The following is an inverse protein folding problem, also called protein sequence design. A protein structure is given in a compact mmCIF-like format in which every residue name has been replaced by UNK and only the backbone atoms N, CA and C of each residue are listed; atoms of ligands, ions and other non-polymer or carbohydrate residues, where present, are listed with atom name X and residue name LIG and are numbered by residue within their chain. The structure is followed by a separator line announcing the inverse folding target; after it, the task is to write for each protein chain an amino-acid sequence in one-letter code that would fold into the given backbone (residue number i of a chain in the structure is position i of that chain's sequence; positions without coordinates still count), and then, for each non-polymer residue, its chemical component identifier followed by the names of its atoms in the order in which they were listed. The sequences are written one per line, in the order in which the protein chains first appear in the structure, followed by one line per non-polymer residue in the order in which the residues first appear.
data_IF_924789006692
#
_entry.id   IF_924789006692
#
_cell.length_a   1.000
_cell.length_b   1.000
_cell.length_c   1.000
_cell.angle_alpha   90.00
_cell.angle_beta   90.00
_cell.angle_gamma   90.00
#
_symmetry.space_group_name_H-M   'P 1'
#
loop_
_entity.id
_entity.type
_entity.pdbx_description
1 polymer ?
#
# COMPACT_ATOMS: atom_id res chain seq x y z
N UNK A 1 7.20 0.11 19.14
CA UNK A 1 8.45 0.51 18.38
C UNK A 1 7.76 0.63 16.83
N UNK A 2 8.83 0.91 16.03
CA UNK A 2 8.33 1.35 14.47
C UNK A 2 8.14 -0.19 13.68
N UNK A 3 8.79 -0.82 14.05
CA UNK A 3 8.10 -1.72 13.24
C UNK A 3 7.17 -2.51 13.70
N UNK A 4 6.74 -3.15 15.02
CA UNK A 4 5.32 -2.73 15.27
C UNK A 4 4.28 -1.58 14.73
N UNK A 5 4.57 -0.65 14.79
CA UNK A 5 3.85 0.58 14.14
C UNK A 5 3.72 -0.21 12.52
N UNK A 6 4.74 -0.28 11.82
CA UNK A 6 4.23 -0.81 10.41
C UNK A 6 3.56 -1.95 10.22
N UNK A 7 3.75 -3.05 10.83
CA UNK A 7 2.72 -4.40 11.00
C UNK A 7 1.12 -3.45 11.53
N UNK A 8 0.61 -2.42 12.36
CA UNK A 8 -0.22 -2.05 12.48
C UNK A 8 -0.78 -1.50 10.89
N UNK A 9 -0.21 -0.72 10.58
CA UNK A 9 -0.38 0.32 9.19
C UNK A 9 -0.52 -0.60 8.45
N UNK A 10 -0.08 -1.86 7.89
CA UNK A 10 -0.05 -2.90 7.05
C UNK A 10 -1.58 -3.38 6.96
N UNK A 11 -2.02 -4.08 8.45
CA UNK A 11 -3.04 -4.76 8.52
C UNK A 11 -4.30 -4.10 8.47
N UNK A 12 -4.20 -2.15 8.44
CA UNK A 12 -4.75 -1.25 8.46
C UNK A 12 -5.10 -1.34 6.97
N UNK A 13 -4.12 -0.95 6.68
CA UNK A 13 -4.00 -0.69 4.71
C UNK A 13 -4.62 -2.05 3.83
N UNK A 14 -4.51 -3.11 4.59
CA UNK A 14 -5.19 -4.39 4.23
C UNK A 14 -6.65 -4.26 3.97
N UNK A 15 -6.71 -3.70 5.15
CA UNK A 15 -8.59 -4.02 4.97
C UNK A 15 -9.21 -2.39 4.41
N UNK A 16 -8.40 -1.84 4.10
CA UNK A 16 -9.17 -0.63 3.33
C UNK A 16 -9.28 -1.37 1.93
N UNK A 17 -7.97 -1.73 1.42
CA UNK A 17 -7.51 -2.17 -0.11
C UNK A 17 -8.66 -3.08 -0.14
N UNK A 18 -8.78 -4.01 0.47
CA UNK A 18 -10.16 -5.10 0.20
C UNK A 18 -11.17 -4.96 0.17
N UNK A 19 -11.41 -3.12 0.85
CA UNK A 19 -12.91 -3.00 1.04
C UNK A 19 -13.68 -2.11 -0.05
N UNK A 20 -14.69 -1.86 -0.16
CA UNK A 20 -15.62 -1.68 -1.14
C UNK A 20 -15.38 -0.33 -2.07
N UNK A 21 -14.45 0.78 -1.29
CA UNK A 21 -13.87 1.88 -1.35
C UNK A 21 -13.21 1.91 -2.31
N UNK A 22 -12.10 0.81 -2.65
CA UNK A 22 -10.88 0.94 -3.43
C UNK A 22 -11.44 -0.15 -4.65
N UNK A 23 -12.48 -0.94 -4.42
CA UNK A 23 -13.15 -1.26 -5.59
C UNK A 23 -13.48 -0.30 -6.31
N UNK A 24 -14.23 0.38 -5.84
CA UNK A 24 -15.20 1.54 -6.52
C UNK A 24 -13.96 2.19 -7.37
N UNK A 25 -12.98 2.67 -6.64
CA UNK A 25 -11.98 3.64 -7.44
C UNK A 25 -10.86 3.08 -8.18
N UNK A 26 -11.03 1.92 -8.57
CA UNK A 26 -10.56 0.92 -9.47
C UNK A 26 -11.62 1.10 -10.72
N UNK A 27 -12.64 0.82 -10.42
CA UNK A 27 -13.63 0.79 -11.46
C UNK A 27 -13.51 2.38 -11.82
N UNK A 28 -13.23 3.46 -11.59
CA UNK A 28 -13.25 4.62 -11.88
C UNK A 28 -12.04 5.50 -12.42
N UNK A 29 -10.67 4.08 -12.11
CA UNK A 29 -9.69 4.30 -13.28
C UNK A 29 -9.84 3.67 -14.54
N UNK A 30 -10.26 2.70 -14.49
CA UNK A 30 -10.62 1.86 -15.93
C UNK A 30 -11.17 2.54 -16.56
N UNK A 31 -12.39 3.52 -15.98
CA UNK A 31 -13.57 4.12 -16.81
C UNK A 31 -12.81 5.88 -17.42
N UNK A 32 -11.41 6.01 -16.85
CA UNK A 32 -11.00 7.14 -17.21
C UNK A 32 -10.39 6.91 -18.79
N UNK A 33 -9.86 5.37 -18.65
CA UNK A 33 -8.83 5.11 -19.63
C UNK A 33 -9.15 5.35 -21.11
N UNK A 34 -10.66 4.89 -21.14
CA UNK A 34 -11.38 5.73 -22.58
C UNK A 34 -12.19 7.06 -22.20
N UNK A 35 -12.42 8.01 -21.47
CA UNK A 35 -13.12 9.22 -20.85
C UNK A 35 -12.01 10.16 -20.47
N UNK A 36 -11.46 11.08 -21.50
CA UNK A 36 -10.64 11.79 -21.07
C UNK A 36 -11.03 12.96 -20.07
N UNK A 37 -12.12 13.58 -19.97
CA UNK A 37 -13.24 13.77 -19.07
C UNK A 37 -12.63 13.45 -17.28
N UNK A 38 -12.76 12.16 -17.28
CA UNK A 38 -12.48 11.70 -15.81
C UNK A 38 -10.72 11.88 -15.82
N UNK A 39 -9.66 11.88 -16.79
CA UNK A 39 -8.35 11.94 -16.10
C UNK A 39 -7.65 12.30 -15.64
N UNK A 40 -7.81 13.57 -15.69
CA UNK A 40 -7.46 14.56 -14.98
C UNK A 40 -8.09 14.74 -13.30
N UNK A 41 -9.12 14.66 -13.44
CA UNK A 41 -9.78 14.25 -11.72
C UNK A 41 -9.28 12.93 -10.83
N UNK A 42 -9.02 11.74 -11.83
CA UNK A 42 -8.81 10.84 -11.62
C UNK A 42 -6.95 10.76 -11.17
N UNK A 43 -6.39 11.50 -12.12
CA UNK A 43 -4.81 11.71 -11.50
C UNK A 43 -4.79 12.29 -10.40
N UNK A 44 -5.46 12.96 -9.99
CA UNK A 44 -5.46 14.30 -8.81
C UNK A 44 -6.07 13.60 -7.25
N UNK A 45 -6.87 12.85 -7.79
CA UNK A 45 -7.04 11.98 -6.71
C UNK A 45 -6.05 10.99 -5.72
N UNK A 46 -5.74 10.11 -7.10
CA UNK A 46 -4.19 9.55 -7.20
C UNK A 46 -3.04 10.06 -6.46
N UNK A 47 -2.80 11.33 -7.02
CA UNK A 47 -1.87 11.64 -6.19
C UNK A 47 -1.87 12.34 -5.03
N UNK A 48 -3.56 12.92 -4.62
CA UNK A 48 -3.40 13.75 -3.27
C UNK A 48 -3.35 12.03 -2.34
N UNK A 49 -4.16 11.02 -2.63
CA UNK A 49 -4.34 10.18 -1.71
C UNK A 49 -3.04 9.60 -1.20
N UNK A 50 -1.97 9.54 -2.56
CA UNK A 50 -0.44 9.08 -2.36
C UNK A 50 0.11 9.81 -1.53
N UNK A 51 0.16 11.57 -1.84
CA UNK A 51 0.58 12.37 -0.70
C UNK A 51 0.47 11.86 0.75
N UNK A 52 -1.11 11.95 1.09
CA UNK A 52 -1.60 11.59 2.34
C UNK A 52 -1.08 11.19 2.89
N UNK A 53 -0.79 9.64 2.30
CA UNK A 53 0.23 8.12 2.73
C UNK A 53 1.39 8.27 3.24
N UNK A 54 2.07 8.59 2.35
CA UNK A 54 3.12 9.25 2.74
C UNK A 54 3.83 9.89 3.69
N UNK A 55 2.95 11.17 3.97
CA UNK A 55 3.13 12.45 4.70
C UNK A 55 2.63 11.24 6.46
N UNK A 56 1.77 10.55 6.33
CA UNK A 56 0.92 9.60 7.69
C UNK A 56 2.23 8.62 8.03
N UNK A 57 3.26 8.40 6.94
CA UNK A 57 4.31 7.06 6.89
C UNK A 57 5.45 8.16 7.96
N UNK A 58 5.88 9.33 7.06
CA UNK A 58 7.02 10.15 7.97
C UNK A 58 5.97 10.77 9.40
N UNK A 59 4.83 10.77 9.52
CA UNK A 59 4.39 10.88 10.87
C UNK A 59 4.97 10.00 11.93
N UNK A 60 4.04 8.48 11.54
CA UNK A 60 4.13 7.46 11.91
C UNK A 60 5.39 6.36 12.71
N UNK A 61 6.38 6.68 11.40
CA UNK A 61 7.67 6.10 10.90
C UNK A 61 8.95 6.83 11.16
N UNK A 62 9.33 7.86 11.44
CA UNK A 62 10.31 9.08 11.61
C UNK A 62 11.64 8.40 11.22
N UNK A 63 11.44 7.37 12.21
CA UNK A 63 13.14 6.63 12.12
C UNK A 63 13.39 6.17 10.68
N UNK A 64 12.34 5.17 10.42
CA UNK A 64 12.48 4.43 9.23
C UNK A 64 12.24 5.27 8.29
N UNK A 65 11.59 6.22 7.89
CA UNK A 65 11.32 7.07 6.65
C UNK A 65 12.72 7.91 6.60
N UNK A 66 13.34 8.62 7.36
CA UNK A 66 14.49 9.03 7.00
C UNK A 66 15.66 8.03 6.02
N UNK A 67 15.44 6.98 6.07
CA UNK A 67 16.55 6.36 5.32
C UNK A 67 15.37 5.95 3.55
N UNK A 68 16.22 6.44 2.69
CA UNK A 68 16.19 6.54 1.38
C UNK A 68 15.53 5.25 0.65
N UNK A 69 15.89 4.03 1.41
CA UNK A 69 15.04 2.62 1.23
C UNK A 69 13.81 2.38 1.58
N UNK A 70 13.59 3.15 2.70
CA UNK A 70 12.40 3.00 3.08
C UNK A 70 11.65 3.89 2.40
N UNK A 71 11.49 4.76 1.48
CA UNK A 71 10.50 4.94 0.09
C UNK A 71 9.92 4.18 -0.70
N UNK A 72 11.25 3.31 -1.51
CA UNK A 72 11.05 2.50 -2.17
C UNK A 72 10.26 1.44 -1.74
N UNK A 73 10.73 1.17 -0.53
CA UNK A 73 10.23 -0.38 0.47
C UNK A 73 8.58 0.16 0.50
N UNK A 74 8.22 1.18 1.25
CA UNK A 74 6.76 1.85 0.88
C UNK A 74 6.17 1.78 0.11
N UNK A 75 6.58 2.19 -1.05
CA UNK A 75 5.98 1.96 -3.01
C UNK A 75 6.06 0.60 -3.09
N UNK A 76 6.35 -0.73 -2.51
CA UNK A 76 6.31 -1.73 -2.56
C UNK A 76 5.45 -2.22 -1.80
N UNK A 77 5.37 -1.72 -0.36
CA UNK A 77 4.07 -2.42 0.20
C UNK A 77 2.80 -1.68 -0.65
N UNK A 78 2.61 -0.70 -0.69
CA UNK A 78 1.25 -0.21 -1.55
C UNK A 78 1.15 -0.89 -2.65
N UNK A 79 1.80 -1.04 -3.41
CA UNK A 79 1.80 -1.87 -4.78
C UNK A 79 1.26 -3.01 -4.60
N UNK A 80 2.15 -3.98 -3.90
CA UNK A 80 1.63 -4.72 -3.58
C UNK A 80 0.23 -5.41 -2.77
N UNK A 81 -0.09 -4.39 -1.92
CA UNK A 81 -1.66 -4.04 -1.35
C UNK A 81 -2.56 -4.22 -2.42
N UNK A 82 -2.38 -3.36 -3.54
CA UNK A 82 -3.26 -2.94 -4.67
C UNK A 82 -3.20 -3.99 -5.38
N UNK A 83 -2.15 -4.87 -6.09
CA UNK A 83 -2.10 -5.87 -6.33
C UNK A 83 -3.15 -7.47 -6.27
N UNK A 84 -3.06 -7.23 -4.64
CA UNK A 84 -4.21 -8.91 -4.10
C UNK A 84 -5.58 -7.67 -4.25
N UNK A 85 -5.78 -6.92 -3.68
CA UNK A 85 -6.91 -6.18 -3.76
C UNK A 85 -7.23 -6.65 -4.82
N UNK A 86 -6.91 -6.36 -6.06
CA UNK A 86 -7.57 -6.91 -7.48
C UNK A 86 -7.83 -8.12 -7.39
N UNK A 87 -7.18 -8.78 -6.95
CA UNK A 87 -7.47 -10.04 -6.96
C UNK A 87 -8.44 -10.64 -6.28
N UNK A 88 -8.68 -9.90 -5.62
CA UNK A 88 -10.19 -9.90 -4.65
C UNK A 88 -11.44 -9.95 -5.91
N UNK A 89 -10.90 -9.39 -7.04
CA UNK A 89 -12.46 -9.20 -7.86
C UNK A 89 -12.84 -10.77 -8.10
N UNK A 90 -11.47 -11.53 -8.35
CA UNK A 90 -11.79 -13.23 -8.70
C UNK A 90 -12.24 -13.59 -7.62
N UNK A 91 -14.12 -14.03 -7.52
CA UNK A 91 -14.14 -14.65 -6.01
C UNK A 91 -13.79 -16.24 -6.16
N UNK A 92 -12.64 -17.14 -6.64
CA UNK A 92 -12.61 -18.58 -7.19
C UNK A 92 -10.64 -18.32 -6.40
N UNK A 93 -10.07 -17.41 -6.66
CA UNK A 93 -8.92 -16.98 -5.65
C UNK A 93 -8.93 -16.81 -4.54
N UNK A 94 -7.88 -17.73 -3.89
CA UNK A 94 -7.84 -17.46 -2.24
C UNK A 94 -6.95 -16.35 -1.65
N UNK A 95 -7.13 -15.03 -2.20
CA UNK A 95 -6.67 -13.75 -1.98
C UNK A 95 -5.87 -13.99 -0.53
N UNK A 96 -7.05 -14.78 0.26
CA UNK A 96 -5.90 -14.57 2.02
C UNK A 96 -4.74 -15.12 1.90
N UNK A 97 -4.39 -16.15 1.37
CA UNK A 97 -3.43 -17.07 1.53
C UNK A 97 -2.26 -16.58 1.14
N UNK A 98 -2.74 -15.61 -0.34
CA UNK A 98 -1.25 -15.24 -0.61
C UNK A 98 -1.09 -13.72 0.05
N UNK A 99 -2.06 -13.12 0.70
CA UNK A 99 -1.87 -11.51 1.48
C UNK A 99 -1.01 -12.30 2.70
N UNK A 100 -1.18 -13.97 3.38
CA UNK A 100 -0.04 -13.96 3.96
C UNK A 100 1.45 -13.97 4.08
N UNK A 101 1.32 -14.75 2.93
CA UNK A 101 2.69 -14.58 2.14
C UNK A 101 3.13 -13.66 1.90
N UNK A 102 2.79 -12.44 1.45
CA UNK A 102 2.81 -11.00 0.91
C UNK A 102 3.42 -10.95 2.45
N UNK A 103 2.13 -10.69 3.38
CA UNK A 103 2.79 -9.76 4.84
C UNK A 103 3.88 -10.66 5.30
N UNK A 104 3.73 -11.36 5.34
CA UNK A 104 5.24 -11.92 5.20
C UNK A 104 6.51 -11.49 5.64
N UNK A 105 6.88 -11.15 3.82
CA UNK A 105 7.83 -10.78 2.89
C UNK A 105 7.76 -9.23 3.43
N UNK A 106 6.72 -8.72 3.78
CA UNK A 106 7.13 -7.44 3.83
C UNK A 106 7.54 -6.91 5.05
N UNK A 107 6.80 -7.62 5.88
CA UNK A 107 7.50 -7.59 7.58
C UNK A 107 8.69 -7.96 7.90
N UNK A 108 9.61 -8.81 7.29
CA UNK A 108 10.73 -9.56 6.54
C UNK A 108 11.68 -8.77 6.24
N UNK A 109 11.09 -7.67 5.46
CA UNK A 109 12.09 -6.38 4.73
C UNK A 109 12.28 -5.11 5.90
N UNK A 110 10.84 -4.76 6.32
CA UNK A 110 10.96 -3.74 7.36
C UNK A 110 11.70 -4.13 8.62
N UNK A 111 12.11 -5.63 8.97
CA UNK A 111 12.74 -5.64 9.90
C UNK A 111 13.97 -5.92 9.83
N UNK A 112 14.33 -6.12 8.42
CA UNK A 112 16.06 -5.79 7.93
C UNK A 112 15.90 -4.36 8.16
N UNK A 113 15.10 -3.16 7.03
CA UNK A 113 15.52 -2.11 7.42
C UNK A 113 15.39 -1.36 8.46
N UNK A 114 14.63 -1.48 9.32
CA UNK A 114 14.68 -1.08 10.82
C UNK A 114 16.08 -1.14 11.43
N UNK A 115 16.75 -3.10 11.62
CA UNK A 115 18.28 -3.25 11.95
C UNK A 115 19.00 -2.80 11.29
N UNK A 116 19.16 -2.42 9.93
CA UNK A 116 20.37 -1.86 8.98
C UNK A 116 21.25 -0.49 9.44
N UNK A 117 20.67 -0.25 10.22
CA UNK A 117 21.64 0.88 10.72
C UNK A 117 22.67 0.49 11.79
N UNK A 118 22.47 -1.09 12.30
CA UNK A 118 23.43 -1.54 13.35
C UNK A 118 24.32 -2.41 12.95
N UNK A 119 24.66 -2.77 11.96
CA UNK A 119 25.55 -3.79 11.50
C UNK A 119 26.74 -2.49 11.15
#
# INVERSE_FOLDING_TARGET
DELERYEEILDRLWIVFRGPSFAAGVEIQMAARTDTDLQEPVRQLHENSERVIQESALELLPGMASSPEFTAFFQLTLASLRGLATMTFDPLLDVEQEWQLVRSQLIGTARRLAGGGQS
#
